data_IF_881687199749
#
_entry.id   IF_881687199749
#
_cell.length_a   1.000
_cell.length_b   1.000
_cell.length_c   1.000
_cell.angle_alpha   90.00
_cell.angle_beta   90.00
_cell.angle_gamma   90.00
#
_symmetry.space_group_name_H-M   'P 1'
#
loop_
_entity.id
_entity.type
_entity.pdbx_description
1 polymer ?
#
# COMPACT_ATOMS: atom_id res chain seq x y z
N UNK A 1 29.51 -8.10 -59.87
CA UNK A 1 30.46 -8.00 -59.19
C UNK A 1 30.27 -8.15 -57.34
N UNK A 2 29.80 -8.94 -57.15
CA UNK A 2 29.23 -9.68 -55.73
C UNK A 2 30.43 -8.99 -54.22
N UNK A 3 29.61 -7.98 -53.85
CA UNK A 3 29.85 -7.69 -52.70
C UNK A 3 29.54 -8.62 -51.74
N UNK A 4 29.89 -10.05 -51.11
CA UNK A 4 29.78 -10.60 -50.36
C UNK A 4 30.05 -10.39 -48.97
N UNK A 5 29.26 -10.49 -47.72
CA UNK A 5 28.82 -11.08 -46.72
C UNK A 5 30.10 -10.59 -45.81
N UNK A 6 29.75 -9.25 -45.24
CA UNK A 6 30.18 -9.44 -43.55
C UNK A 6 28.83 -10.12 -42.93
N UNK A 7 29.43 -11.39 -42.51
CA UNK A 7 28.50 -12.14 -41.71
C UNK A 7 28.34 -11.76 -40.03
N UNK A 8 26.88 -11.12 -40.18
CA UNK A 8 26.03 -11.17 -38.76
C UNK A 8 25.76 -12.40 -38.20
N UNK A 9 26.61 -13.12 -37.68
CA UNK A 9 26.44 -14.25 -37.08
C UNK A 9 26.79 -14.69 -35.60
N UNK A 10 26.70 -13.03 -34.67
CA UNK A 10 27.21 -13.04 -33.63
C UNK A 10 26.52 -12.52 -32.76
N UNK A 11 24.96 -12.67 -32.96
CA UNK A 11 24.11 -12.90 -31.97
C UNK A 11 23.77 -13.91 -31.05
N UNK A 12 23.58 -14.81 -31.68
CA UNK A 12 23.53 -16.32 -31.41
C UNK A 12 24.42 -17.04 -30.59
N UNK A 13 23.92 -17.69 -29.08
CA UNK A 13 25.14 -17.88 -28.14
C UNK A 13 25.25 -19.44 -28.66
N UNK A 14 25.88 -20.00 -29.55
CA UNK A 14 26.01 -21.05 -29.96
C UNK A 14 27.02 -22.37 -28.91
N UNK A 15 26.52 -23.55 -29.16
CA UNK A 15 26.76 -24.41 -28.33
C UNK A 15 29.33 -24.50 -28.50
N UNK A 16 29.00 -24.33 -29.93
CA UNK A 16 30.08 -24.68 -30.27
C UNK A 16 31.12 -23.60 -30.01
N UNK A 17 31.08 -22.58 -29.82
CA UNK A 17 31.74 -21.11 -28.34
C UNK A 17 31.87 -21.22 -27.17
N UNK A 18 31.13 -22.50 -26.68
CA UNK A 18 31.08 -22.57 -25.25
C UNK A 18 31.73 -24.38 -24.85
N UNK A 19 32.45 -24.91 -25.86
CA UNK A 19 32.51 -26.17 -25.56
C UNK A 19 33.25 -26.82 -24.14
N UNK A 20 33.52 -25.70 -23.41
CA UNK A 20 34.56 -26.02 -22.15
C UNK A 20 33.26 -25.89 -21.03
N UNK A 21 31.88 -25.88 -20.79
CA UNK A 21 30.69 -25.84 -20.56
C UNK A 21 30.35 -27.67 -20.77
N UNK A 22 29.56 -28.15 -19.50
CA UNK A 22 28.93 -29.23 -19.39
C UNK A 22 27.60 -29.26 -19.69
N UNK A 23 27.10 -30.20 -20.74
CA UNK A 23 25.75 -30.76 -21.05
C UNK A 23 24.95 -30.35 -19.96
N UNK A 24 25.26 -30.03 -18.37
CA UNK A 24 23.84 -29.64 -17.43
C UNK A 24 24.19 -28.09 -17.35
N UNK A 25 25.68 -27.78 -17.33
CA UNK A 25 25.96 -26.08 -17.63
C UNK A 25 25.19 -25.37 -18.78
N UNK A 26 25.10 -25.99 -19.77
CA UNK A 26 24.44 -25.64 -21.12
C UNK A 26 23.07 -25.27 -21.03
N UNK A 27 22.32 -26.09 -20.49
CA UNK A 27 20.97 -26.58 -20.45
C UNK A 27 20.48 -25.43 -19.14
N UNK A 28 21.17 -25.21 -18.37
CA UNK A 28 21.15 -23.81 -17.38
C UNK A 28 21.02 -22.36 -18.11
N UNK A 29 22.02 -22.40 -19.09
CA UNK A 29 21.83 -21.11 -20.15
C UNK A 29 20.98 -20.97 -20.90
N UNK A 30 20.56 -22.28 -21.28
CA UNK A 30 19.24 -22.39 -21.98
C UNK A 30 18.05 -21.77 -21.42
N UNK A 31 18.21 -22.01 -19.87
CA UNK A 31 17.09 -21.84 -19.25
C UNK A 31 16.99 -19.89 -18.16
N UNK A 32 19.00 -19.45 -18.54
CA UNK A 32 18.69 -18.50 -18.31
C UNK A 32 18.07 -17.52 -19.59
N UNK A 33 18.50 -17.89 -20.52
CA UNK A 33 18.20 -17.18 -21.52
C UNK A 33 16.52 -17.11 -21.89
N UNK A 34 15.60 -18.11 -21.67
CA UNK A 34 14.39 -17.74 -21.31
C UNK A 34 13.93 -16.67 -20.03
N UNK A 35 14.75 -17.34 -19.39
CA UNK A 35 14.83 -15.67 -18.19
C UNK A 35 15.02 -14.57 -18.67
N UNK A 36 15.81 -14.26 -19.21
CA UNK A 36 16.74 -13.15 -19.22
C UNK A 36 16.71 -12.59 -20.71
N UNK A 37 16.85 -13.26 -21.75
CA UNK A 37 16.32 -12.94 -22.66
C UNK A 37 18.09 -13.46 -23.27
N UNK A 38 17.92 -14.04 -24.91
CA UNK A 38 19.36 -14.92 -25.31
C UNK A 38 20.56 -13.14 -25.49
N UNK A 39 19.99 -12.07 -25.89
CA UNK A 39 21.37 -10.82 -25.89
C UNK A 39 21.41 -10.20 -24.67
N UNK A 40 20.86 -10.13 -23.67
CA UNK A 40 21.40 -10.57 -22.32
C UNK A 40 22.45 -11.27 -21.77
N UNK A 41 22.54 -12.59 -22.34
CA UNK A 41 23.46 -14.24 -21.71
C UNK A 41 24.36 -13.60 -22.50
N UNK A 42 24.64 -13.42 -23.84
CA UNK A 42 24.98 -13.58 -24.77
C UNK A 42 26.09 -12.30 -24.45
N UNK A 43 26.04 -10.99 -23.76
CA UNK A 43 26.83 -9.63 -23.19
C UNK A 43 27.51 -10.46 -22.33
N UNK A 44 26.57 -11.03 -21.20
CA UNK A 44 27.32 -11.45 -19.87
C UNK A 44 27.91 -12.73 -19.60
N UNK A 45 28.48 -13.50 -20.96
CA UNK A 45 29.08 -14.60 -20.86
C UNK A 45 30.16 -14.16 -21.84
N UNK A 46 30.12 -13.33 -22.65
CA UNK A 46 31.18 -12.85 -23.65
C UNK A 46 32.19 -11.65 -22.88
N UNK A 47 31.48 -10.86 -21.72
CA UNK A 47 32.31 -9.95 -20.93
C UNK A 47 32.73 -11.25 -19.81
N UNK A 48 32.66 -12.75 -19.63
CA UNK A 48 33.17 -13.08 -18.53
C UNK A 48 34.07 -13.69 -18.75
N UNK A 49 35.33 -14.10 -17.66
CA UNK A 49 36.20 -15.25 -18.26
C UNK A 49 35.69 -16.68 -18.04
N UNK A 50 36.71 -17.25 -18.33
CA UNK A 50 35.78 -18.90 -18.10
C UNK A 50 35.47 -19.66 -16.60
N UNK A 51 35.87 -19.51 -15.99
CA UNK A 51 36.06 -19.79 -14.34
C UNK A 51 34.77 -18.71 -14.29
N UNK A 52 34.67 -17.25 -14.81
CA UNK A 52 33.27 -16.55 -13.57
C UNK A 52 32.24 -17.11 -14.76
N UNK A 53 31.98 -17.88 -16.36
CA UNK A 53 31.33 -17.80 -16.17
C UNK A 53 30.35 -19.52 -15.73
N UNK A 54 31.56 -20.63 -15.31
CA UNK A 54 31.17 -21.52 -14.09
C UNK A 54 30.44 -21.06 -13.06
N UNK A 55 31.18 -19.78 -12.99
CA UNK A 55 30.92 -19.37 -11.24
C UNK A 55 29.69 -19.08 -11.35
N UNK A 56 29.16 -18.16 -12.62
CA UNK A 56 27.71 -17.88 -12.93
C UNK A 56 26.83 -18.61 -12.83
N UNK A 57 27.14 -19.35 -14.01
CA UNK A 57 25.99 -20.70 -13.96
C UNK A 57 25.74 -21.64 -12.97
N UNK A 58 26.68 -21.71 -11.99
CA UNK A 58 26.66 -22.47 -10.65
C UNK A 58 25.72 -21.55 -9.80
N UNK A 59 26.32 -20.42 -9.88
CA UNK A 59 25.33 -19.45 -8.59
C UNK A 59 23.81 -19.73 -9.51
N UNK A 60 23.68 -19.66 -10.58
CA UNK A 60 22.27 -19.45 -10.85
C UNK A 60 21.82 -20.66 -10.63
N UNK A 61 22.21 -21.93 -10.73
CA UNK A 61 22.28 -23.57 -10.31
C UNK A 61 21.46 -23.85 -9.32
N UNK A 62 22.16 -23.30 -8.29
CA UNK A 62 22.30 -23.02 -6.83
C UNK A 62 20.98 -21.75 -6.30
N UNK A 63 20.56 -21.18 -6.54
CA UNK A 63 19.36 -20.20 -6.71
C UNK A 63 18.55 -20.97 -6.83
N UNK A 64 18.26 -21.65 -8.14
CA UNK A 64 17.48 -22.26 -8.53
C UNK A 64 17.25 -23.67 -7.99
N UNK A 65 18.06 -24.28 -7.05
CA UNK A 65 18.06 -25.50 -6.51
C UNK A 65 17.51 -24.92 -4.92
N UNK A 66 17.46 -23.67 -4.39
CA UNK A 66 17.33 -23.50 -3.03
C UNK A 66 15.43 -23.00 -3.43
N UNK A 67 15.47 -22.41 -4.59
CA UNK A 67 13.74 -21.87 -4.83
C UNK A 67 13.23 -23.41 -4.81
N UNK A 68 13.46 -24.53 -5.44
CA UNK A 68 12.86 -25.78 -5.57
C UNK A 68 12.80 -26.06 -4.05
N UNK A 69 14.17 -26.18 -3.25
CA UNK A 69 13.59 -26.84 -2.27
C UNK A 69 12.61 -26.02 -1.17
N UNK A 70 12.21 -24.72 -1.53
CA UNK A 70 11.02 -24.00 -0.94
C UNK A 70 10.36 -24.19 -1.11
N UNK A 71 9.94 -24.17 -2.82
CA UNK A 71 8.98 -24.71 -3.01
C UNK A 71 8.28 -26.11 -2.71
N UNK A 72 9.09 -27.41 -2.71
CA UNK A 72 8.71 -28.26 -2.14
C UNK A 72 8.44 -28.09 -0.18
N UNK A 73 9.35 -27.38 0.55
CA UNK A 73 8.52 -27.13 1.77
C UNK A 73 6.76 -26.96 1.40
N UNK A 74 7.16 -26.05 1.02
CA UNK A 74 5.26 -25.22 0.79
C UNK A 74 4.44 -26.31 0.18
N UNK A 75 4.92 -27.01 -0.99
CA UNK A 75 4.08 -27.97 -1.64
C UNK A 75 3.55 -29.02 -0.52
N UNK A 76 4.84 -29.67 0.63
CA UNK A 76 4.64 -31.00 1.71
C UNK A 76 3.73 -29.91 2.86
N UNK A 77 4.19 -28.53 3.05
CA UNK A 77 3.09 -28.01 4.23
C UNK A 77 1.63 -27.70 3.82
N UNK A 78 1.56 -27.94 2.32
CA UNK A 78 -0.19 -27.54 2.37
C UNK A 78 -1.10 -29.14 2.33
N UNK A 79 -0.67 -29.68 2.60
CA UNK A 79 -1.49 -30.95 2.86
C UNK A 79 -1.17 -31.40 4.49
N UNK A 80 -1.17 -30.14 5.27
CA UNK A 80 -1.52 -30.25 6.69
C UNK A 80 -2.11 -28.77 7.50
N UNK A 81 -3.43 -28.64 7.69
CA UNK A 81 -4.31 -28.30 7.73
C UNK A 81 -3.75 -27.63 9.12
N UNK A 82 -2.22 -27.29 9.80
CA UNK A 82 -2.00 -26.53 11.03
C UNK A 82 -1.40 -25.16 10.79
N UNK A 83 -2.22 -24.34 11.01
CA UNK A 83 -1.44 -22.62 11.37
C UNK A 83 -0.19 -22.83 11.96
N UNK A 84 0.63 -22.24 11.58
CA UNK A 84 2.21 -22.04 12.30
C UNK A 84 2.70 -20.87 11.41
N UNK A 85 2.74 -19.91 11.94
CA UNK A 85 4.05 -19.09 12.39
C UNK A 85 5.44 -18.76 11.39
N UNK A 86 5.00 -17.74 10.17
CA UNK A 86 5.96 -17.10 9.52
C UNK A 86 5.95 -15.83 10.83
N UNK A 87 7.64 -15.61 10.83
CA UNK A 87 7.93 -14.36 12.22
C UNK A 87 6.80 -13.82 12.29
N UNK A 88 6.58 -12.95 13.45
CA UNK A 88 5.90 -12.07 13.52
C UNK A 88 5.91 -10.73 13.32
N UNK A 89 7.19 -10.52 12.71
CA UNK A 89 7.16 -9.59 12.35
C UNK A 89 7.70 -9.03 10.80
N UNK A 90 7.08 -9.84 9.68
CA UNK A 90 6.87 -8.96 8.52
C UNK A 90 6.09 -7.93 8.26
N UNK A 91 6.74 -6.47 8.27
CA UNK A 91 6.56 -5.44 8.49
C UNK A 91 6.76 -4.97 7.08
N UNK A 92 6.07 -5.00 5.95
CA UNK A 92 6.69 -4.74 4.58
C UNK A 92 5.14 -5.43 3.67
N UNK A 93 4.50 -4.69 3.09
CA UNK A 93 4.33 -5.26 1.95
C UNK A 93 5.13 -4.62 1.01
N UNK A 94 5.77 -6.26 0.73
CA UNK A 94 6.61 -6.15 -0.76
C UNK A 94 5.59 -5.85 -2.07
N UNK A 95 5.35 -4.84 -2.23
CA UNK A 95 4.41 -4.25 -2.89
C UNK A 95 4.41 -4.79 -4.00
N UNK A 96 3.67 -5.21 -5.20
CA UNK A 96 2.85 -5.22 -6.43
C UNK A 96 2.17 -3.84 -6.59
N UNK A 97 2.74 -2.62 -5.76
CA UNK A 97 1.91 -1.76 -6.07
C UNK A 97 2.58 -0.85 -7.21
N UNK A 98 3.11 -1.01 -7.55
CA UNK A 98 3.63 -0.23 -9.30
C UNK A 98 4.24 -0.63 -9.76
N UNK A 99 3.20 -0.68 -11.06
CA UNK A 99 3.42 -1.10 -12.50
C UNK A 99 2.35 -2.58 -13.57
N UNK A 100 1.54 -3.22 -12.54
CA UNK A 100 0.71 -3.48 -12.89
C UNK A 100 -0.63 -3.58 -13.63
N UNK A 101 -0.64 -1.85 -13.16
CA UNK A 101 -1.49 -1.03 -14.06
C UNK A 101 -0.88 -0.76 -15.01
N UNK A 102 0.49 -0.44 -15.63
CA UNK A 102 1.16 -0.26 -16.64
C UNK A 102 0.60 -1.77 -17.61
N UNK A 103 1.32 -2.85 -16.92
CA UNK A 103 0.90 -3.88 -17.62
C UNK A 103 -0.22 -4.14 -18.52
N UNK A 104 -1.21 -3.58 -17.50
CA UNK A 104 -2.76 -3.72 -18.32
C UNK A 104 -2.76 -2.74 -19.58
N UNK A 105 -1.77 -2.20 -19.91
CA UNK A 105 -1.90 -1.08 -21.19
C UNK A 105 -0.84 -1.72 -22.45
N UNK A 106 -0.06 -2.84 -22.30
CA UNK A 106 0.49 -3.93 -22.95
C UNK A 106 -0.46 -4.75 -24.16
N UNK A 107 -0.07 -4.77 -25.35
CA UNK A 107 -0.72 -6.10 -26.04
C UNK A 107 0.13 -7.20 -25.70
N UNK A 108 -0.79 -8.29 -25.34
CA UNK A 108 -0.51 -9.54 -25.65
C UNK A 108 -0.19 -10.34 -24.16
N UNK A 109 -0.77 -11.36 -23.90
CA UNK A 109 -1.05 -11.51 -22.83
C UNK A 109 0.61 -12.21 -21.86
N UNK A 110 1.64 -12.56 -22.75
CA UNK A 110 2.99 -13.45 -22.42
C UNK A 110 3.79 -11.61 -22.27
N UNK A 111 3.73 -10.88 -23.16
CA UNK A 111 4.66 -10.03 -22.47
C UNK A 111 3.86 -9.27 -21.54
N UNK A 112 2.74 -9.20 -20.82
CA UNK A 112 1.73 -8.77 -20.05
C UNK A 112 2.70 -9.58 -18.57
N UNK A 113 2.65 -10.68 -18.65
CA UNK A 113 3.01 -11.36 -17.39
C UNK A 113 4.73 -11.12 -17.10
N UNK A 114 5.58 -11.10 -18.60
CA UNK A 114 6.92 -11.22 -18.59
C UNK A 114 7.09 -9.62 -18.11
N UNK A 115 6.50 -8.72 -18.28
CA UNK A 115 6.71 -7.37 -17.98
C UNK A 115 6.25 -7.14 -16.35
N UNK A 116 5.61 -7.97 -15.72
CA UNK A 116 4.86 -7.55 -14.66
C UNK A 116 6.43 -8.92 -13.42
N UNK A 117 6.44 -9.56 -14.30
CA UNK A 117 7.45 -10.85 -13.37
C UNK A 117 8.86 -9.60 -13.16
N UNK A 118 9.28 -8.95 -14.21
CA UNK A 118 10.40 -7.94 -13.89
C UNK A 118 10.19 -6.85 -13.04
N UNK A 119 8.53 -6.39 -12.91
CA UNK A 119 8.61 -5.95 -12.17
C UNK A 119 8.63 -6.19 -10.48
N UNK A 120 8.99 -7.51 -10.50
CA UNK A 120 8.65 -7.89 -9.22
C UNK A 120 9.85 -7.55 -8.13
N UNK A 121 9.94 -7.59 -7.04
CA UNK A 121 11.16 -7.25 -6.23
C UNK A 121 11.25 -8.35 -5.32
N UNK A 122 12.13 -8.92 -4.16
CA UNK A 122 12.67 -9.69 -3.70
C UNK A 122 12.37 -10.93 -3.42
N UNK A 123 11.52 -11.21 -2.13
CA UNK A 123 10.59 -12.77 -2.71
C UNK A 123 9.94 -12.79 -3.84
N UNK A 124 9.03 -12.22 -3.89
CA UNK A 124 8.17 -12.57 -5.07
C UNK A 124 8.63 -12.93 -6.35
N UNK A 125 9.42 -11.90 -6.52
CA UNK A 125 10.20 -12.27 -7.65
C UNK A 125 10.90 -13.52 -7.89
N UNK A 126 12.10 -14.31 -6.91
CA UNK A 126 12.43 -15.59 -6.10
C UNK A 126 11.22 -16.73 -6.72
N UNK A 127 9.76 -16.42 -5.76
CA UNK A 127 8.95 -17.30 -5.91
C UNK A 127 7.89 -17.42 -7.29
N UNK A 128 8.32 -16.34 -8.14
CA UNK A 128 7.66 -16.29 -9.53
C UNK A 128 8.54 -17.12 -10.34
N UNK A 129 9.70 -16.76 -10.29
CA UNK A 129 10.49 -17.55 -11.34
C UNK A 129 11.12 -19.06 -11.10
N UNK A 130 10.60 -19.14 -9.65
CA UNK A 130 10.78 -20.80 -9.35
C UNK A 130 9.45 -21.29 -9.79
N UNK A 131 8.52 -20.53 -9.78
CA UNK A 131 7.52 -21.03 -10.81
C UNK A 131 7.21 -21.37 -12.15
N UNK A 132 8.14 -20.53 -12.60
CA UNK A 132 8.10 -20.43 -14.08
C UNK A 132 9.48 -21.15 -14.38
N UNK A 133 10.27 -21.76 -13.73
CA UNK A 133 10.53 -22.51 -14.25
C UNK A 133 10.64 -24.04 -14.30
N UNK A 134 9.94 -24.42 -13.45
CA UNK A 134 9.01 -26.21 -13.16
C UNK A 134 7.70 -25.75 -14.82
N UNK A 135 7.19 -24.95 -14.67
CA UNK A 135 6.28 -24.59 -15.79
C UNK A 135 6.17 -23.57 -16.36
N UNK A 136 6.50 -23.74 -17.69
CA UNK A 136 6.76 -22.34 -18.73
C UNK A 136 5.59 -21.56 -18.76
N UNK A 137 4.31 -22.28 -18.86
CA UNK A 137 3.24 -22.03 -18.94
C UNK A 137 2.08 -21.76 -17.34
N UNK A 138 2.90 -21.72 -16.65
CA UNK A 138 2.28 -21.35 -14.70
C UNK A 138 1.39 -20.24 -15.11
N UNK A 139 1.45 -18.89 -15.88
CA UNK A 139 0.85 -17.80 -15.52
C UNK A 139 0.69 -17.89 -16.96
N UNK A 140 -0.68 -18.38 -17.30
CA UNK A 140 -1.63 -17.84 -18.98
C UNK A 140 -1.47 -16.31 -19.07
N UNK A 141 -2.09 -15.48 -17.65
CA UNK A 141 -2.74 -14.27 -18.13
C UNK A 141 -1.89 -13.30 -17.01
N UNK A 142 -2.06 -11.96 -17.15
CA UNK A 142 -1.71 -11.29 -15.45
C UNK A 142 -2.76 -11.67 -14.32
N UNK A 143 -4.09 -11.85 -14.74
CA UNK A 143 -5.02 -12.03 -13.67
C UNK A 143 -4.67 -13.00 -13.24
N UNK A 144 -3.86 -14.63 -13.91
CA UNK A 144 -3.33 -15.43 -13.13
C UNK A 144 -2.05 -15.62 -12.10
N UNK A 145 -1.68 -14.55 -12.28
CA UNK A 145 -0.61 -14.14 -12.13
C UNK A 145 -0.55 -13.62 -10.38
N UNK A 146 -1.71 -12.45 -11.16
CA UNK A 146 -2.30 -11.69 -9.94
C UNK A 146 -3.19 -12.49 -8.65
N UNK A 147 -3.71 -13.60 -9.22
CA UNK A 147 -4.36 -14.46 -8.47
C UNK A 147 -3.55 -15.49 -7.69
N UNK A 148 -2.27 -15.89 -8.07
CA UNK A 148 -1.60 -16.77 -7.21
C UNK A 148 -0.71 -15.59 -6.65
N UNK A 149 -0.14 -14.53 -6.60
CA UNK A 149 0.62 -13.68 -6.34
C UNK A 149 -0.22 -13.61 -5.12
N UNK A 150 -1.33 -13.45 -4.72
CA UNK A 150 -2.74 -12.82 -3.60
C UNK A 150 -2.59 -14.24 -2.66
N UNK A 151 -2.66 -15.42 -3.30
CA UNK A 151 -2.91 -16.77 -2.85
C UNK A 151 -1.32 -16.42 -1.50
N UNK A 152 -0.40 -16.43 -2.44
CA UNK A 152 1.17 -17.19 -2.06
C UNK A 152 1.47 -15.56 -1.02
N UNK A 153 1.07 -14.46 -1.37
CA UNK A 153 1.86 -13.34 -0.45
C UNK A 153 0.79 -13.04 0.90
N UNK A 154 -0.34 -13.13 0.38
CA UNK A 154 -1.65 -12.69 1.46
C UNK A 154 -2.22 -13.33 2.54
N UNK A 155 -1.77 -12.97 3.84
CA UNK A 155 -1.97 -13.20 4.96
C UNK A 155 -3.37 -13.85 5.13
N UNK A 156 -3.77 -15.30 5.70
CA UNK A 156 -5.31 -15.92 5.70
C UNK A 156 -5.83 -14.20 6.56
N UNK A 157 -7.21 -14.40 6.10
CA UNK A 157 -8.21 -13.38 6.64
C UNK A 157 -7.94 -11.42 6.03
N UNK A 158 -6.95 -11.59 5.28
CA UNK A 158 -6.16 -10.17 5.11
C UNK A 158 -7.82 -9.04 5.14
N UNK A 159 -8.43 -9.54 4.24
CA UNK A 159 -10.17 -8.35 3.89
C UNK A 159 -10.83 -8.71 5.46
N UNK A 160 -10.60 -9.50 6.50
CA UNK A 160 -11.53 -9.78 7.70
C UNK A 160 -10.05 -8.59 8.58
N UNK A 161 -9.41 -8.78 8.39
CA UNK A 161 -8.50 -7.69 9.33
C UNK A 161 -8.21 -6.23 8.73
N UNK A 162 -8.99 -5.85 7.57
CA UNK A 162 -8.72 -4.55 7.46
C UNK A 162 -10.21 -4.25 7.49
N UNK A 163 -11.51 -4.70 7.21
CA UNK A 163 -12.30 -4.45 7.72
C UNK A 163 -12.74 -4.09 9.38
N UNK A 164 -12.24 -4.92 10.39
CA UNK A 164 -11.76 -4.63 11.65
C UNK A 164 -11.07 -3.76 11.68
N UNK A 165 -10.22 -3.37 11.27
CA UNK A 165 -9.28 -2.28 11.01
C UNK A 165 -9.99 -0.94 11.20
N UNK A 166 -10.83 -1.29 10.32
CA UNK A 166 -11.81 -0.01 9.37
C UNK A 166 -12.72 0.25 10.57
N UNK A 167 -13.29 -0.59 11.72
CA UNK A 167 -14.04 -0.10 12.94
C UNK A 167 -13.40 0.18 13.74
N UNK A 168 -11.84 -0.20 13.80
CA UNK A 168 -11.10 0.62 14.76
C UNK A 168 -10.24 1.53 14.74
N UNK A 169 -10.38 2.30 13.12
CA UNK A 169 -9.93 3.57 12.71
C UNK A 169 -9.40 4.73 13.91
N UNK A 170 -8.70 5.34 14.68
CA UNK A 170 -9.02 6.62 14.77
C UNK A 170 -7.60 7.46 14.63
N UNK A 171 -7.64 8.52 14.45
CA UNK A 171 -6.65 9.86 13.88
C UNK A 171 -5.49 9.29 15.00
N UNK A 172 -6.31 9.47 16.18
CA UNK A 172 -4.86 9.44 17.52
C UNK A 172 -3.83 10.99 17.66
N UNK A 173 -2.41 10.52 17.26
CA UNK A 173 -1.49 11.55 17.39
C UNK A 173 -1.25 11.73 16.15
N UNK A 174 -1.39 11.23 15.31
CA UNK A 174 -1.32 11.13 13.75
C UNK A 174 -1.78 12.60 13.29
N UNK A 175 -1.07 13.56 12.41
CA UNK A 175 -1.38 14.69 11.47
C UNK A 175 -2.41 14.30 10.49
N UNK A 176 -3.83 14.89 10.64
CA UNK A 176 -5.17 14.72 9.60
C UNK A 176 -4.69 14.22 8.12
N UNK A 177 -3.72 14.40 7.90
CA UNK A 177 -3.28 14.26 5.87
C UNK A 177 -2.58 12.70 6.18
N UNK A 178 -1.63 12.18 7.14
CA UNK A 178 -1.11 11.01 7.27
C UNK A 178 -2.54 10.07 7.78
N UNK A 179 -3.35 10.43 8.76
CA UNK A 179 -4.47 9.35 8.63
C UNK A 179 -5.76 9.41 7.88
N UNK A 180 -5.98 10.74 7.23
CA UNK A 180 -6.47 10.86 5.85
C UNK A 180 -6.29 9.53 4.53
N UNK A 181 -5.24 8.94 4.50
CA UNK A 181 -4.68 7.94 3.46
C UNK A 181 -4.99 6.43 4.21
N UNK A 182 -5.33 6.62 5.73
CA UNK A 182 -5.73 4.76 5.56
C UNK A 182 -6.57 4.45 5.97
N UNK A 183 -8.29 5.70 5.95
CA UNK A 183 -9.41 5.50 5.37
C UNK A 183 -9.11 4.21 4.03
N UNK A 184 -8.21 5.29 3.01
CA UNK A 184 -8.38 4.41 1.56
C UNK A 184 -7.43 3.23 1.46
N UNK A 185 -6.70 3.63 2.17
CA UNK A 185 -6.08 1.96 2.80
C UNK A 185 -6.56 0.91 2.38
N UNK A 186 -7.32 1.06 4.04
CA UNK A 186 -8.37 -0.08 4.19
C UNK A 186 -9.57 -0.61 3.30
N UNK A 187 -10.20 0.69 2.88
CA UNK A 187 -11.47 0.40 1.96
C UNK A 187 -10.46 -0.08 0.31
N UNK A 188 -9.42 -0.03 -0.14
CA UNK A 188 -9.06 -0.79 -1.32
C UNK A 188 -8.49 -1.45 -0.96
N UNK A 189 -8.40 -2.39 0.16
CA UNK A 189 -7.63 -3.61 0.81
C UNK A 189 -9.01 -4.74 0.74
N UNK A 190 -10.35 -4.05 0.88
CA UNK A 190 -11.18 -5.11 0.77
C UNK A 190 -11.84 -5.11 -0.41
N UNK A 191 -11.67 -6.12 -1.13
CA UNK A 191 -12.11 -6.21 -2.70
C UNK A 191 -13.40 -6.93 -3.16
N UNK A 192 -13.66 -8.06 -2.52
CA UNK A 192 -14.77 -8.98 -2.54
C UNK A 192 -16.42 -8.35 -2.31
N UNK A 193 -16.56 -7.83 -1.21
CA UNK A 193 -17.76 -7.10 -0.50
C UNK A 193 -16.80 -5.85 0.14
N UNK A 194 -17.05 -4.80 -0.73
CA UNK A 194 -16.29 -3.64 0.19
C UNK A 194 -17.62 -2.62 0.50
N UNK A 195 -17.08 -1.80 1.37
CA UNK A 195 -17.64 -1.29 2.57
C UNK A 195 -18.58 -0.07 1.82
N UNK A 196 -19.90 0.20 2.02
CA UNK A 196 -20.75 1.60 1.35
C UNK A 196 -20.21 2.71 1.99
N UNK A 197 -20.02 3.58 0.93
CA UNK A 197 -19.48 5.28 1.38
C UNK A 197 -20.17 5.21 2.16
N UNK A 198 -21.33 5.57 2.63
CA UNK A 198 -21.80 6.26 3.93
C UNK A 198 -21.27 5.49 4.90
N UNK A 199 -20.94 4.29 5.34
CA UNK A 199 -20.25 4.06 6.47
C UNK A 199 -18.68 4.42 6.64
N UNK A 200 -18.04 4.47 4.95
CA UNK A 200 -16.50 4.41 5.12
C UNK A 200 -15.97 6.03 5.61
N UNK A 201 -17.40 7.19 4.88
CA UNK A 201 -17.15 8.55 5.73
C UNK A 201 -17.46 8.45 7.14
N UNK A 202 -18.36 7.80 7.62
CA UNK A 202 -18.93 8.15 8.71
C UNK A 202 -17.47 7.55 9.78
N UNK A 203 -17.43 6.55 9.61
CA UNK A 203 -15.85 5.83 10.17
C UNK A 203 -14.55 6.52 10.16
N UNK A 204 -14.66 7.92 8.88
CA UNK A 204 -13.78 8.15 8.86
C UNK A 204 -13.92 9.59 9.75
N UNK A 205 -14.86 10.28 9.90
CA UNK A 205 -15.29 10.95 10.39
C UNK A 205 -15.12 11.23 11.95
N UNK A 206 -15.80 9.80 12.52
CA UNK A 206 -16.16 9.41 13.51
C UNK A 206 -14.29 9.34 14.55
N UNK A 207 -13.54 9.10 13.85
CA UNK A 207 -12.05 8.53 14.20
C UNK A 207 -11.30 9.88 14.10
N UNK A 208 -11.78 10.75 13.42
CA UNK A 208 -11.19 12.02 13.64
C UNK A 208 -11.03 12.27 15.70
N UNK A 209 -9.91 13.35 15.92
CA UNK A 209 -9.84 13.41 17.35
C UNK A 209 -10.32 14.78 17.04
N UNK A 210 -11.30 15.25 18.55
CA UNK A 210 -12.26 16.28 18.62
C UNK A 210 -11.48 17.71 18.32
N UNK A 211 -12.19 18.19 17.72
CA UNK A 211 -11.34 19.72 17.60
C UNK A 211 -12.40 20.23 16.52
N UNK A 212 -11.95 22.03 15.65
CA UNK A 212 -12.33 22.09 15.19
C UNK A 212 -12.76 21.64 13.52
N UNK A 213 -11.68 20.77 13.22
CA UNK A 213 -11.60 19.92 11.85
C UNK A 213 -12.96 18.99 12.03
N UNK A 214 -12.95 18.28 13.33
CA UNK A 214 -14.22 17.08 12.87
C UNK A 214 -15.25 17.88 12.84
N UNK A 215 -15.83 18.95 14.04
CA UNK A 215 -16.78 19.61 13.78
C UNK A 215 -17.19 20.04 12.31
N UNK A 216 -16.18 20.85 11.63
CA UNK A 216 -16.41 21.45 10.48
C UNK A 216 -16.89 20.08 9.65
N UNK A 217 -16.12 19.47 9.46
CA UNK A 217 -16.56 17.83 8.60
C UNK A 217 -17.64 17.10 8.98
N UNK A 218 -18.18 17.09 10.18
CA UNK A 218 -19.49 16.13 10.58
C UNK A 218 -20.54 17.35 9.95
N UNK A 219 -20.38 18.48 10.22
CA UNK A 219 -21.49 19.56 9.76
C UNK A 219 -22.12 19.29 7.82
N UNK A 220 -20.88 19.11 7.22
CA UNK A 220 -20.61 18.92 5.94
C UNK A 220 -20.97 17.91 5.41
N UNK A 221 -22.07 17.94 4.04
CA UNK A 221 -22.51 16.52 3.37
C UNK A 221 -21.85 15.94 2.44
N UNK A 222 -21.45 14.72 3.13
CA UNK A 222 -20.72 14.16 1.50
C UNK A 222 -21.15 12.62 0.85
N UNK A 223 -21.06 12.64 -0.37
CA UNK A 223 -21.24 11.57 -1.14
C UNK A 223 -20.27 10.59 -1.50
N UNK A 224 -19.11 10.76 -1.03
CA UNK A 224 -17.60 9.84 -1.32
C UNK A 224 -16.98 10.21 -0.04
N UNK A 225 -16.35 9.51 0.00
CA UNK A 225 -14.95 9.15 0.90
C UNK A 225 -13.92 10.03 0.64
N UNK A 226 -13.52 10.49 -1.10
CA UNK A 226 -12.54 11.16 -0.75
C UNK A 226 -12.80 12.52 -0.73
N UNK A 227 -14.10 12.62 -0.83
CA UNK A 227 -14.44 14.32 -0.57
C UNK A 227 -14.74 14.83 0.76
N UNK A 228 -14.96 13.79 1.40
CA UNK A 228 -15.02 13.58 3.15
C UNK A 228 -13.20 14.29 3.33
N UNK A 229 -12.57 13.52 2.61
CA UNK A 229 -10.60 13.39 2.99
C UNK A 229 -10.36 15.01 2.45
N UNK A 230 -10.52 14.85 1.17
CA UNK A 230 -10.15 16.56 0.77
C UNK A 230 -10.88 17.69 1.73
N UNK A 231 -11.82 17.64 1.44
CA UNK A 231 -12.60 18.94 2.54
C UNK A 231 -11.75 18.98 4.03
N UNK A 232 -11.81 17.81 4.80
CA UNK A 232 -10.85 17.55 6.10
C UNK A 232 -10.01 18.00 5.99
N UNK A 233 -9.10 17.86 5.06
CA UNK A 233 -7.73 18.51 4.39
C UNK A 233 -7.49 19.85 4.43
N UNK A 234 -8.15 20.11 3.48
CA UNK A 234 -8.55 21.44 3.04
C UNK A 234 -8.80 22.97 5.17
N UNK A 235 -9.74 21.84 5.47
CA UNK A 235 -10.14 22.86 7.04
C UNK A 235 -8.91 22.38 7.90
N UNK A 236 -8.40 21.68 7.75
CA UNK A 236 -7.03 21.73 8.55
C UNK A 236 -5.52 22.51 8.26
N UNK A 237 -5.46 22.69 7.00
CA UNK A 237 -5.06 23.66 6.56
C UNK A 237 -5.41 25.36 6.76
N UNK A 238 -6.47 25.58 6.72
CA UNK A 238 -7.52 26.86 6.78
C UNK A 238 -7.17 27.29 8.11
N UNK A 239 -7.17 25.97 9.49
CA UNK A 239 -7.30 26.54 10.77
C UNK A 239 -5.46 26.57 11.01
N UNK A 240 -4.36 26.10 10.07
CA UNK A 240 -3.19 26.67 10.28
C UNK A 240 -3.16 27.52 9.74
N UNK A 241 -3.43 28.02 8.97
CA UNK A 241 -3.29 29.30 8.52
C UNK A 241 -3.22 30.62 9.19
N UNK A 242 -2.52 31.37 9.64
CA UNK A 242 -2.19 32.27 10.43
C UNK A 242 -3.35 33.30 10.16
N UNK A 243 -4.53 33.56 11.18
CA UNK A 243 -5.59 34.47 10.77
C UNK A 243 -4.71 36.50 10.49
N UNK A 244 -5.18 36.89 9.46
CA UNK A 244 -4.87 38.00 9.48
C UNK A 244 -4.95 38.99 10.30
N UNK A 245 -4.00 39.91 11.21
CA UNK A 245 -4.29 40.66 12.19
C UNK A 245 -5.33 41.88 11.90
N UNK A 246 -6.31 42.35 11.75
CA UNK A 246 -7.37 43.22 11.45
C UNK A 246 -6.59 44.37 12.20
N UNK A 247 -6.14 45.03 11.22
CA UNK A 247 -5.58 46.57 11.95
C UNK A 247 -7.26 47.21 12.00
N UNK A 248 -7.50 46.85 13.51
CA UNK A 248 -8.24 48.04 13.87
C UNK A 248 -7.87 49.23 14.31
N UNK A 249 -7.82 50.02 12.56
CA UNK A 249 -7.24 51.13 12.62
C UNK A 249 -8.57 52.33 12.34
N UNK A 250 -9.44 52.34 12.84
CA UNK A 250 -10.38 53.09 12.50
C UNK A 250 -11.48 53.48 13.69
N UNK A 251 -10.93 55.15 13.41
CA UNK A 251 -11.24 56.19 14.81
C UNK A 251 -12.56 55.94 15.44
N UNK A 252 -12.40 56.09 17.01
CA UNK A 252 -13.16 56.41 17.49
C UNK A 252 -12.80 57.56 18.26
N UNK A 253 -12.68 58.62 17.67
CA UNK A 253 -12.67 60.03 18.43
C UNK A 253 -13.53 59.55 19.79
N UNK A 254 -12.83 60.43 20.66
CA UNK A 254 -13.22 60.06 22.04
C UNK A 254 -13.05 61.46 22.53
N UNK A 255 -14.51 62.57 23.15
CA UNK A 255 -14.18 63.68 24.45
C UNK A 255 -14.82 63.36 25.39
N UNK A 256 -14.85 63.87 26.61
CA UNK A 256 -13.93 63.70 27.57
C UNK A 256 -14.97 63.72 28.79
N UNK A 257 -14.54 63.12 30.04
CA UNK A 257 -15.36 62.63 31.73
C UNK A 257 -16.10 63.94 32.25
N UNK A 258 -17.18 63.62 32.30
CA UNK A 258 -17.49 64.54 33.27
C UNK A 258 -17.95 63.79 34.65
N UNK A 259 -17.42 64.53 35.92
CA UNK A 259 -17.62 63.75 36.89
C UNK A 259 -18.36 64.67 37.61
N UNK A 260 -19.36 64.58 38.51
CA UNK A 260 -19.99 65.02 39.37
C UNK A 260 -21.20 63.98 39.93
N UNK A 261 -21.06 63.50 41.09
CA UNK A 261 -21.48 64.12 42.20
C UNK A 261 -22.95 64.36 42.83
N UNK A 262 -23.53 63.44 43.51
CA UNK A 262 -24.84 63.06 44.29
C UNK A 262 -25.50 62.02 44.25
N UNK A 263 -25.49 61.27 45.02
CA UNK A 263 -26.63 61.49 46.59
C UNK A 263 -28.18 60.68 46.43
N UNK A 264 -27.78 59.63 47.38
CA UNK A 264 -29.55 58.98 47.58
C UNK A 264 -29.87 57.65 47.39
N UNK A 265 -29.55 56.81 48.15
CA UNK A 265 -30.89 56.30 49.18
C UNK A 265 -32.05 56.00 48.45
N UNK A 266 -32.88 54.82 48.47
CA UNK A 266 -32.69 53.64 49.62
C UNK A 266 -34.00 52.64 49.14
N UNK A 267 -34.37 51.42 49.67
CA UNK A 267 -35.04 50.71 49.98
C UNK A 267 -35.97 49.59 48.62
N UNK A 268 -35.97 48.40 48.31
CA UNK A 268 -35.99 47.52 49.66
C UNK A 268 -36.29 46.02 49.35
N UNK A 269 -36.26 45.55 50.33
CA UNK A 269 -36.27 43.94 50.33
C UNK A 269 -37.60 43.33 49.82
N UNK A 270 -37.42 42.08 49.54
CA UNK A 270 -38.26 41.27 50.17
C UNK A 270 -37.68 39.44 49.93
N UNK A 271 -36.65 38.94 50.64
CA UNK A 271 -36.48 37.30 50.77
C UNK A 271 -37.95 36.32 50.52
N UNK A 272 -37.68 35.61 49.68
CA UNK A 272 -38.73 34.12 50.39
C UNK A 272 -37.98 33.16 49.84
N UNK A 273 -37.72 32.55 50.95
CA UNK A 273 -36.71 31.28 50.72
C UNK A 273 -38.25 30.46 51.80
N UNK A 274 -38.52 28.81 51.49
CA UNK A 274 -39.10 27.92 51.60
C UNK A 274 -38.94 26.78 51.12
N UNK A 275 -38.15 25.55 51.71
CA UNK A 275 -38.50 24.50 51.78
C UNK A 275 -39.02 23.43 51.84
N UNK A 276 -38.70 22.40 51.22
CA UNK A 276 -39.47 21.13 50.99
C UNK A 276 -40.28 20.18 51.67
N UNK A 277 -40.89 19.21 51.12
CA UNK A 277 -40.30 18.33 51.85
C UNK A 277 -39.50 16.81 50.98
N UNK A 278 -39.12 15.84 50.94
CA UNK A 278 -38.93 15.08 51.00
C UNK A 278 -40.13 13.49 50.91
N UNK A 279 -40.13 12.31 50.22
CA UNK A 279 -40.89 11.56 50.53
C UNK A 279 -40.40 9.88 49.38
N UNK A 280 -40.03 8.88 50.26
CA UNK A 280 -39.71 7.51 49.25
C UNK A 280 -40.74 6.84 48.90
N UNK A 281 -40.35 5.65 47.92
CA UNK A 281 -40.98 4.91 47.45
C UNK A 281 -40.43 4.37 46.34
N UNK A 282 -39.26 2.97 46.23
CA UNK A 282 -39.52 1.53 46.01
C UNK A 282 -40.59 0.70 44.91
N UNK A 283 -40.06 0.11 44.44
CA UNK A 283 -40.05 -1.25 43.47
C UNK A 283 -40.60 -0.61 41.81
N UNK A 284 -39.22 -1.46 41.33
CA UNK A 284 -39.70 -2.39 39.94
C UNK A 284 -38.49 -2.82 39.73
#
# INVERSE_FOLDING_TARGET
>A
MNVLDVEDDSLHVTREGYSHLSDSEWEVVGRMSVLMGELAISDVLKSLSRDQQHAAINKFLKGELAVERLMRALLQQQGSHQSMGWPTHMRRPETLKIDISRARHIEGDEVQVTFALSNLTGRAKTWALGLNLYDPNVFESLETLKARHKETFEPPRAECRARSALLRLKQGKRDVHAYAQHPLYLASSVTENPVDEHTLINVFIYGLVDGPVKTYTFREYFCTLERAIAYTEQEDISLRAPRPVSRDTGRSDRPPMRKGQGRGSAVGAKTQQRDGPSKNGQDQ
#
